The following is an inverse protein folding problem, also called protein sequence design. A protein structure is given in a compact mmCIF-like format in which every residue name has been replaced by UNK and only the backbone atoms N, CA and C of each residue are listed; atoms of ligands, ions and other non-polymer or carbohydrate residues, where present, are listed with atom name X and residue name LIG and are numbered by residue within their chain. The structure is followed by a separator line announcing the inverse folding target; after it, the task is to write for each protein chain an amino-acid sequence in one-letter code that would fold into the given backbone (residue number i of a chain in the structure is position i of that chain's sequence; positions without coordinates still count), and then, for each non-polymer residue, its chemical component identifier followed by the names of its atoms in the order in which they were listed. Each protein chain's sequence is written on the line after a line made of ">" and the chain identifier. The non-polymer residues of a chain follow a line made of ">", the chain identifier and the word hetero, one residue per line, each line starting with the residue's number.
data_IF_143789732614
#
_entry.id   IF_143789732614
#
_cell.length_a   1.000
_cell.length_b   1.000
_cell.length_c   1.000
_cell.angle_alpha   90.00
_cell.angle_beta   90.00
_cell.angle_gamma   90.00
#
_symmetry.space_group_name_H-M   'P 1'
#
loop_
_entity.id
_entity.type
_entity.pdbx_description
1 polymer ?
#
# COMPACT_ATOMS: atom_id res chain seq x y z
N UNK A 1 -65.63 50.18 -54.77
CA UNK A 1 -66.02 49.42 -53.91
C UNK A 1 -65.07 48.17 -53.55
N UNK A 2 -63.91 48.21 -53.39
CA UNK A 2 -62.37 47.44 -52.99
C UNK A 2 -62.15 47.50 -51.23
N UNK A 3 -62.74 46.00 -50.94
CA UNK A 3 -62.35 45.51 -49.83
C UNK A 3 -60.26 44.92 -49.56
N UNK A 4 -59.64 45.60 -48.80
CA UNK A 4 -58.87 45.28 -48.11
C UNK A 4 -58.71 44.20 -47.72
N UNK A 5 -57.81 43.28 -47.61
CA UNK A 5 -58.01 41.81 -46.88
C UNK A 5 -56.67 41.88 -46.26
N UNK A 6 -56.87 42.34 -44.73
CA UNK A 6 -55.06 42.50 -44.39
C UNK A 6 -54.84 41.16 -43.88
N UNK A 7 -53.56 40.23 -44.18
CA UNK A 7 -52.99 39.02 -43.72
C UNK A 7 -51.78 39.79 -42.27
N UNK A 8 -52.04 38.83 -41.44
CA UNK A 8 -51.31 39.00 -40.36
C UNK A 8 -50.57 37.75 -40.03
N UNK A 9 -49.27 38.00 -40.10
CA UNK A 9 -48.14 37.10 -39.97
C UNK A 9 -48.23 36.74 -38.71
N UNK A 10 -48.08 35.65 -38.37
CA UNK A 10 -47.57 35.08 -37.16
C UNK A 10 -46.40 34.52 -37.08
N UNK A 11 -45.20 35.25 -36.16
CA UNK A 11 -43.92 34.80 -36.03
C UNK A 11 -44.40 33.69 -34.55
N UNK A 12 -43.86 32.19 -35.33
CA UNK A 12 -43.60 31.13 -33.93
C UNK A 12 -42.20 31.48 -33.25
N UNK A 13 -41.90 31.47 -32.71
CA UNK A 13 -40.42 31.63 -31.52
C UNK A 13 -40.56 30.39 -31.17
N UNK A 14 -39.57 28.91 -31.81
CA UNK A 14 -39.22 28.17 -31.49
C UNK A 14 -38.41 28.59 -29.75
N UNK A 15 -39.12 27.08 -29.01
CA UNK A 15 -38.91 27.62 -27.09
C UNK A 15 -37.39 26.65 -27.27
N UNK A 16 -36.36 27.25 -26.85
CA UNK A 16 -35.43 26.39 -26.76
C UNK A 16 -35.55 26.12 -25.30
N UNK A 17 -35.80 24.50 -25.10
CA UNK A 17 -35.97 23.69 -23.78
C UNK A 17 -34.52 23.64 -23.22
N UNK A 18 -33.70 24.57 -22.73
CA UNK A 18 -32.49 23.83 -22.24
C UNK A 18 -32.92 22.56 -21.45
N UNK A 19 -32.00 21.37 -21.57
CA UNK A 19 -32.22 20.16 -20.53
C UNK A 19 -31.19 20.70 -19.58
N UNK A 20 -30.68 20.74 -18.47
CA UNK A 20 -30.05 20.64 -17.53
C UNK A 20 -29.95 19.82 -17.28
N UNK A 21 -28.39 18.77 -17.92
CA UNK A 21 -28.43 18.17 -17.31
C UNK A 21 -28.08 17.58 -16.02
N UNK A 22 -28.29 17.44 -14.56
CA UNK A 22 -27.54 17.80 -13.66
C UNK A 22 -26.63 16.34 -13.74
N UNK A 23 -25.41 16.34 -13.83
CA UNK A 23 -24.73 15.71 -13.52
C UNK A 23 -24.83 14.93 -11.58
N UNK A 24 -25.11 13.88 -11.41
CA UNK A 24 -25.01 13.42 -10.27
C UNK A 24 -23.78 14.12 -9.68
N UNK A 25 -23.64 14.59 -8.71
CA UNK A 25 -22.98 14.94 -7.76
C UNK A 25 -22.56 13.47 -7.01
N UNK A 26 -21.86 12.75 -6.94
CA UNK A 26 -21.60 12.11 -6.27
C UNK A 26 -21.70 12.52 -4.64
N UNK A 27 -21.93 12.26 -4.02
CA UNK A 27 -22.86 12.78 -2.59
C UNK A 27 -21.81 11.94 -2.25
N UNK A 28 -20.50 12.67 -1.49
CA UNK A 28 -19.60 11.80 -0.94
C UNK A 28 -19.71 11.65 0.92
N UNK A 29 -20.65 10.59 0.65
CA UNK A 29 -20.92 10.19 2.52
C UNK A 29 -19.82 9.51 2.66
N UNK A 30 -18.50 10.35 3.36
CA UNK A 30 -17.38 10.00 3.55
C UNK A 30 -17.06 9.33 5.14
N UNK A 31 -17.45 7.86 5.02
CA UNK A 31 -17.21 7.49 6.45
C UNK A 31 -16.24 7.51 6.75
N UNK A 32 -15.00 7.35 6.52
CA UNK A 32 -13.74 7.82 6.61
C UNK A 32 -13.39 9.06 7.41
N UNK A 33 -12.72 9.32 8.28
CA UNK A 33 -11.65 10.28 8.76
C UNK A 33 -10.87 10.15 9.81
N UNK A 34 -10.38 11.32 9.63
CA UNK A 34 -8.84 11.17 10.45
C UNK A 34 -9.42 11.06 11.54
N UNK A 35 -8.93 10.47 12.46
CA UNK A 35 -9.17 10.03 14.16
C UNK A 35 -8.41 10.78 14.89
N UNK A 36 -7.17 10.87 14.42
CA UNK A 36 -5.78 11.46 15.19
C UNK A 36 -4.68 11.60 14.31
N UNK A 37 -3.79 12.47 14.44
CA UNK A 37 -2.31 12.94 14.32
C UNK A 37 -1.13 13.06 15.17
N UNK A 38 -0.55 11.75 15.85
CA UNK A 38 0.38 11.87 16.65
C UNK A 38 1.75 12.10 16.56
N UNK A 39 2.04 12.80 17.18
CA UNK A 39 3.31 13.30 16.70
C UNK A 39 4.54 12.34 17.40
N UNK A 40 5.26 11.55 17.05
CA UNK A 40 5.97 10.99 17.06
C UNK A 40 8.05 11.06 17.31
N UNK A 41 8.06 12.34 16.43
CA UNK A 41 9.19 13.06 16.63
C UNK A 41 10.60 12.47 16.07
N UNK A 42 11.37 12.24 16.40
CA UNK A 42 12.88 11.98 16.17
C UNK A 42 13.19 12.25 14.49
N UNK A 43 14.76 11.86 14.26
CA UNK A 43 15.12 12.29 12.72
C UNK A 43 15.23 10.83 11.93
N UNK A 44 15.50 11.45 10.89
CA UNK A 44 15.11 10.23 9.84
C UNK A 44 14.50 9.97 8.74
N UNK A 45 14.11 9.54 7.84
CA UNK A 45 13.06 8.96 6.72
C UNK A 45 12.38 7.69 8.17
N UNK A 46 10.94 6.82 6.93
CA UNK A 46 10.33 5.80 7.03
C UNK A 46 9.92 4.56 6.18
N UNK A 47 9.53 3.75 6.03
CA UNK A 47 8.72 2.97 5.41
C UNK A 47 7.91 2.75 5.57
N UNK A 48 7.69 0.79 5.47
CA UNK A 48 6.82 0.18 5.80
C UNK A 48 6.13 0.36 7.34
N UNK A 49 4.53 0.18 7.24
CA UNK A 49 4.29 -0.05 9.17
C UNK A 49 3.68 -1.32 8.95
N UNK A 50 4.15 -1.70 10.15
CA UNK A 50 3.48 -3.63 10.41
C UNK A 50 2.34 -3.34 11.32
N UNK A 51 0.68 -3.33 11.46
CA UNK A 51 0.06 -3.80 12.49
C UNK A 51 0.11 -5.57 13.19
N UNK A 52 0.71 -5.55 14.08
CA UNK A 52 0.31 -6.82 14.84
C UNK A 52 -1.56 -6.59 15.46
N UNK A 53 -2.03 -7.25 15.27
CA UNK A 53 -3.63 -6.80 15.41
C UNK A 53 -3.39 -7.96 16.46
N UNK A 54 -3.12 -8.91 16.59
CA UNK A 54 -2.86 -10.24 17.64
C UNK A 54 -2.51 -9.81 19.14
N UNK A 55 -0.83 -9.02 18.68
CA UNK A 55 -0.61 -8.82 19.96
C UNK A 55 -0.64 -7.18 20.45
N UNK A 56 -1.21 -6.19 19.62
CA UNK A 56 -1.65 -5.49 20.18
C UNK A 56 -0.40 -4.01 19.58
N UNK A 57 0.66 -4.44 18.67
CA UNK A 57 1.76 -3.51 18.61
C UNK A 57 1.99 -3.21 17.18
N UNK A 58 2.58 -1.73 17.26
CA UNK A 58 2.73 -1.32 15.52
C UNK A 58 3.79 -1.67 15.57
N UNK A 59 4.69 -2.04 14.46
CA UNK A 59 6.35 -2.00 14.32
C UNK A 59 6.22 -0.94 12.59
N UNK A 60 7.11 0.15 13.36
CA UNK A 60 7.82 1.30 12.14
C UNK A 60 9.31 1.10 12.00
N UNK A 61 9.07 0.99 10.51
CA UNK A 61 10.61 0.93 10.29
C UNK A 61 10.72 2.59 9.51
N UNK A 62 12.28 2.72 10.57
CA UNK A 62 13.06 3.88 10.94
C UNK A 62 14.37 4.07 9.82
N UNK A 63 14.60 4.47 9.21
CA UNK A 63 16.02 5.08 8.46
C UNK A 63 16.89 5.75 8.89
N UNK A 64 17.94 6.05 8.07
CA UNK A 64 19.54 7.03 8.94
C UNK A 64 19.93 6.28 9.71
N UNK A 65 21.13 7.55 10.46
CA UNK A 65 21.88 7.17 11.14
C UNK A 65 21.83 6.55 12.92
N UNK A 66 20.27 6.51 12.72
CA UNK A 66 19.65 6.07 14.30
C UNK A 66 18.72 5.07 14.01
N UNK A 67 18.57 4.77 12.66
CA UNK A 67 17.65 3.45 12.13
C UNK A 67 17.74 2.03 13.15
N UNK A 68 16.07 2.16 13.03
CA UNK A 68 15.93 1.07 13.87
C UNK A 68 14.06 0.51 13.62
N UNK A 69 13.75 -0.43 14.42
CA UNK A 69 12.41 -1.01 14.43
C UNK A 69 11.64 -0.40 15.50
N UNK A 70 11.07 0.78 15.46
CA UNK A 70 10.30 1.68 16.66
C UNK A 70 8.68 0.75 16.75
N UNK A 71 8.71 -0.19 18.26
CA UNK A 71 7.55 -0.56 18.36
C UNK A 71 6.62 0.22 19.26
N UNK A 72 5.20 0.07 18.88
CA UNK A 72 4.06 1.22 19.41
C UNK A 72 3.32 0.27 20.19
N UNK A 73 2.60 0.64 21.16
CA UNK A 73 1.07 -0.12 21.62
C UNK A 73 0.17 0.64 20.46
N UNK A 74 -0.55 -0.46 19.49
CA UNK A 74 -1.37 -0.41 18.96
C UNK A 74 -2.64 0.47 19.26
N UNK A 75 -3.25 0.17 20.28
CA UNK A 75 -4.27 1.01 21.23
C UNK A 75 -3.85 2.21 21.46
N UNK A 76 -2.90 2.80 22.19
CA UNK A 76 -2.59 3.94 22.49
C UNK A 76 -1.62 4.27 21.92
N UNK A 77 -0.92 4.17 21.06
CA UNK A 77 0.62 4.87 20.63
C UNK A 77 1.43 5.14 21.25
N UNK A 78 1.36 4.54 22.46
CA UNK A 78 3.00 4.59 23.39
C UNK A 78 4.09 3.62 22.86
N UNK A 79 5.17 4.34 23.23
CA UNK A 79 6.37 3.42 22.79
C UNK A 79 6.39 2.06 23.48
N UNK A 80 6.55 1.18 23.08
CA UNK A 80 7.09 -0.15 23.89
C UNK A 80 8.69 -0.30 24.10
N UNK A 81 9.24 0.02 23.06
CA UNK A 81 11.04 -0.45 22.60
C UNK A 81 11.45 -0.20 21.07
N UNK A 82 12.46 -0.50 20.78
CA UNK A 82 12.87 0.05 19.78
C UNK A 82 13.99 -1.04 19.77
N UNK A 83 13.72 -1.78 18.58
CA UNK A 83 14.61 -2.71 18.36
C UNK A 83 15.97 -2.39 17.16
N UNK A 84 17.19 -2.75 17.72
CA UNK A 84 18.61 -1.94 17.01
C UNK A 84 19.19 -2.96 15.64
N UNK A 85 18.70 -2.64 14.50
CA UNK A 85 18.23 -2.64 13.49
C UNK A 85 19.66 -2.16 12.38
N UNK A 86 19.76 -1.12 12.76
CA UNK A 86 19.80 -0.11 11.61
C UNK A 86 18.92 -0.12 10.82
N UNK A 87 19.39 0.93 9.39
CA UNK A 87 18.51 1.60 8.90
C UNK A 87 17.44 0.39 8.24
N UNK A 88 16.21 0.17 8.36
CA UNK A 88 15.27 -1.29 7.73
C UNK A 88 14.18 -0.29 7.11
N UNK A 89 13.38 -1.27 6.30
CA UNK A 89 12.10 -0.67 5.46
C UNK A 89 11.17 -1.03 6.00
N UNK A 90 11.06 -2.39 6.50
CA UNK A 90 9.90 -2.98 7.42
C UNK A 90 10.10 -4.39 7.91
N UNK A 91 9.04 -5.00 8.86
CA UNK A 91 9.47 -5.97 9.47
C UNK A 91 7.98 -7.10 9.54
N UNK A 92 8.79 -8.46 8.76
CA UNK A 92 7.54 -9.51 8.78
C UNK A 92 7.40 -9.90 10.29
N UNK A 93 6.47 -10.22 10.96
CA UNK A 93 6.06 -10.69 12.17
C UNK A 93 5.22 -12.18 11.95
N UNK A 94 5.42 -13.38 12.51
CA UNK A 94 5.57 -14.25 12.52
C UNK A 94 5.23 -14.77 14.49
N UNK A 95 3.65 -14.48 14.28
CA UNK A 95 3.03 -14.80 15.86
C UNK A 95 3.20 -16.01 15.94
N UNK A 96 3.30 -17.24 15.69
CA UNK A 96 3.71 -18.24 15.80
C UNK A 96 4.72 -18.70 16.51
N UNK A 97 6.02 -18.50 16.18
CA UNK A 97 7.00 -18.76 16.45
C UNK A 97 7.51 -17.34 18.01
N UNK A 98 6.35 -16.28 17.40
CA UNK A 98 6.90 -15.31 18.36
C UNK A 98 8.17 -14.51 17.59
N UNK A 99 9.00 -14.79 16.62
CA UNK A 99 9.91 -13.98 15.98
C UNK A 99 9.47 -12.72 14.75
N UNK A 100 10.13 -12.11 14.66
CA UNK A 100 9.91 -10.90 13.86
C UNK A 100 11.65 -10.91 13.26
N UNK A 101 11.14 -10.39 11.50
CA UNK A 101 12.47 -10.14 10.47
C UNK A 101 12.43 -8.93 10.16
N UNK A 102 13.22 -7.93 10.67
CA UNK A 102 14.00 -6.14 9.84
C UNK A 102 14.30 -6.62 8.66
N UNK A 103 13.32 -5.83 6.97
CA UNK A 103 14.26 -5.75 6.30
C UNK A 103 15.19 -4.60 6.14
N UNK A 104 16.22 -5.16 7.21
CA UNK A 104 17.68 -4.20 7.72
C UNK A 104 18.99 -5.10 6.65
N UNK A 105 20.06 -4.07 6.55
CA UNK A 105 20.94 -5.42 5.61
C UNK A 105 22.53 -4.98 6.92
N UNK A 106 22.80 -6.55 7.18
CA UNK A 106 21.97 -7.35 7.18
C UNK A 106 20.57 -7.83 7.79
N UNK A 107 19.22 -8.69 7.52
CA UNK A 107 17.56 -8.80 7.83
C UNK A 107 18.47 -9.25 9.44
N UNK A 108 17.94 -8.52 10.29
CA UNK A 108 17.82 -9.11 11.48
C UNK A 108 16.67 -9.57 12.59
N UNK A 109 16.91 -10.52 12.41
CA UNK A 109 15.62 -11.09 13.55
C UNK A 109 15.53 -11.44 15.23
N UNK A 110 14.50 -11.27 15.36
CA UNK A 110 14.37 -10.70 17.07
C UNK A 110 13.44 -11.31 17.65
N UNK A 111 13.19 -11.06 18.92
CA UNK A 111 11.86 -11.72 19.84
C UNK A 111 10.77 -10.80 19.49
N UNK A 112 9.60 -11.35 19.43
CA UNK A 112 8.37 -9.93 19.24
C UNK A 112 8.02 -10.06 20.58
N UNK A 113 8.29 -10.41 22.21
CA UNK A 113 7.81 -10.26 23.13
C UNK A 113 8.83 -9.26 23.83
N UNK A 114 9.78 -9.89 23.48
CA UNK A 114 11.55 -8.99 24.71
C UNK A 114 11.86 -7.90 23.95
N UNK A 115 11.44 -7.69 22.21
CA UNK A 115 11.85 -7.03 21.43
C UNK A 115 13.59 -7.32 21.38
N UNK A 116 14.45 -8.28 21.93
CA UNK A 116 15.76 -8.42 21.47
C UNK A 116 15.78 -9.02 20.46
N UNK A 117 17.28 -8.56 19.94
CA UNK A 117 17.97 -9.05 18.31
C UNK A 117 18.60 -10.47 18.83
N UNK A 118 17.76 -11.67 18.27
CA UNK A 118 18.41 -12.88 17.81
C UNK A 118 19.76 -13.61 17.34
N UNK A 119 19.64 -12.68 16.27
CA UNK A 119 20.53 -12.81 15.44
C UNK A 119 20.51 -11.90 14.04
N UNK A 120 21.73 -11.90 13.24
CA UNK A 120 21.50 -11.06 11.84
C UNK A 120 21.97 -12.35 10.53
N UNK A 121 21.02 -12.32 9.82
CA UNK A 121 21.02 -12.94 8.47
C UNK A 121 21.36 -12.53 7.34
N UNK A 122 23.03 -12.62 7.51
CA UNK A 122 23.20 -12.12 5.78
C UNK A 122 22.28 -12.65 4.63
N UNK A 123 21.49 -11.71 3.97
CA UNK A 123 21.16 -12.00 2.52
C UNK A 123 21.83 -11.37 1.57
N UNK A 124 21.44 -11.34 0.24
CA UNK A 124 22.07 -10.98 -0.77
C UNK A 124 20.75 -10.04 -1.20
N UNK A 125 21.36 -8.55 -2.11
CA UNK A 125 20.34 -8.01 -2.42
C UNK A 125 20.62 -6.93 -1.52
N UNK A 126 19.21 -5.98 -1.63
CA UNK A 126 18.94 -5.07 -0.77
C UNK A 126 17.92 -5.26 -0.15
N UNK A 127 17.23 -5.89 1.30
CA UNK A 127 16.32 -6.35 1.69
C UNK A 127 15.08 -4.74 1.58
N UNK A 128 14.42 -4.98 1.50
CA UNK A 128 13.02 -4.11 1.26
C UNK A 128 11.95 -4.25 1.68
N UNK A 129 10.69 -5.39 0.97
CA UNK A 129 9.21 -5.83 1.30
C UNK A 129 9.57 -6.81 1.90
N UNK A 130 8.54 -7.34 2.60
CA UNK A 130 8.53 -8.48 3.69
C UNK A 130 6.70 -9.24 3.68
N UNK A 131 6.94 -10.39 3.76
CA UNK A 131 5.54 -11.26 4.38
C UNK A 131 5.89 -12.15 4.88
N UNK A 132 5.51 -12.55 5.87
CA UNK A 132 4.61 -13.89 6.83
C UNK A 132 4.05 -14.34 6.02
N UNK A 133 4.37 -16.00 5.73
CA UNK A 133 3.03 -16.67 5.18
C UNK A 133 3.10 -18.21 6.57
N UNK A 134 1.63 -17.20 7.19
CA UNK A 134 1.67 -18.21 8.44
C UNK A 134 1.18 -19.83 8.11
N UNK A 135 0.98 -20.16 7.02
CA UNK A 135 1.09 -21.55 6.49
C UNK A 135 1.91 -22.28 6.33
N UNK A 136 2.83 -21.95 5.89
CA UNK A 136 3.87 -22.44 5.54
C UNK A 136 5.35 -22.37 6.88
N UNK A 137 5.03 -21.73 7.45
CA UNK A 137 6.08 -21.21 8.72
C UNK A 137 7.37 -20.32 7.71
N UNK A 138 7.24 -19.42 6.95
CA UNK A 138 7.77 -19.02 5.94
C UNK A 138 7.91 -17.68 5.93
N UNK A 139 9.25 -16.67 6.09
CA UNK A 139 9.16 -15.22 5.90
C UNK A 139 9.67 -14.97 4.73
N UNK A 140 9.20 -14.26 3.78
CA UNK A 140 9.92 -13.23 2.44
C UNK A 140 10.34 -12.28 2.80
N UNK A 141 11.27 -12.32 2.21
CA UNK A 141 12.30 -10.89 2.22
C UNK A 141 12.62 -10.85 0.71
N UNK A 142 11.64 -9.35 0.40
CA UNK A 142 12.15 -8.45 -0.85
C UNK A 142 13.09 -7.86 -1.38
N UNK A 143 13.78 -7.54 -2.42
CA UNK A 143 14.46 -7.04 -2.76
C UNK A 143 14.48 -6.53 -4.15
N UNK A 144 14.45 -4.94 -4.39
CA UNK A 144 14.67 -4.57 -5.66
C UNK A 144 15.81 -4.72 -6.82
N UNK A 145 16.71 -5.59 -5.80
CA UNK A 145 18.01 -6.17 -6.43
C UNK A 145 18.06 -7.85 -6.46
N UNK A 146 18.65 -8.23 -7.66
CA UNK A 146 18.68 -9.35 -7.46
C UNK A 146 19.74 -10.44 -6.27
N UNK A 147 19.41 -11.41 -5.97
CA UNK A 147 17.70 -12.52 -5.83
C UNK A 147 16.66 -11.24 -5.54
N UNK A 148 15.57 -11.13 -6.09
CA UNK A 148 14.66 -10.67 -5.61
C UNK A 148 13.67 -11.16 -4.47
N UNK A 149 14.01 -12.34 -3.90
CA UNK A 149 13.24 -12.86 -3.44
C UNK A 149 14.07 -13.99 -2.61
N UNK A 150 14.07 -13.32 -1.11
CA UNK A 150 14.98 -14.38 0.10
C UNK A 150 13.86 -15.30 0.86
N UNK A 151 13.42 -16.78 0.74
CA UNK A 151 12.95 -16.98 1.59
C UNK A 151 13.52 -17.60 3.10
N UNK A 152 13.37 -17.49 4.18
CA UNK A 152 13.44 -18.13 5.68
C UNK A 152 12.84 -18.93 6.17
N UNK A 153 13.16 -19.75 7.12
CA UNK A 153 12.09 -20.34 8.03
C UNK A 153 11.89 -19.54 9.17
N UNK A 154 10.85 -19.19 9.33
CA UNK A 154 10.68 -18.44 10.55
C UNK A 154 11.11 -18.66 12.22
N UNK A 155 10.77 -20.35 12.49
CA UNK A 155 11.25 -20.39 13.48
C UNK A 155 12.84 -20.60 13.71
N UNK A 156 13.75 -20.85 12.83
CA UNK A 156 15.01 -20.98 12.72
C UNK A 156 16.19 -19.45 12.31
N UNK A 157 15.50 -19.08 11.47
CA UNK A 157 15.76 -17.97 10.48
C UNK A 157 16.69 -18.42 9.10
N UNK A 158 16.93 -19.23 8.98
CA UNK A 158 17.94 -20.11 7.70
C UNK A 158 16.98 -19.82 6.88
N UNK A 159 18.18 -19.27 5.59
CA UNK A 159 17.56 -19.72 4.09
C UNK A 159 17.23 -20.98 3.58
N UNK A 160 15.97 -20.73 2.82
CA UNK A 160 15.90 -22.00 2.75
C UNK A 160 16.09 -21.80 1.46
N UNK A 161 15.48 -20.81 0.63
CA UNK A 161 16.05 -20.26 -0.92
C UNK A 161 16.10 -18.51 -1.32
N UNK A 162 16.55 -19.19 -1.99
CA UNK A 162 16.88 -17.31 -2.76
C UNK A 162 16.73 -17.26 -4.32
N UNK A 163 16.20 -16.74 -5.19
CA UNK A 163 15.31 -17.21 -6.89
C UNK A 163 14.85 -15.42 -6.70
N UNK A 164 14.89 -14.99 -8.19
CA UNK A 164 14.87 -14.22 -8.77
C UNK A 164 13.45 -14.66 -9.63
N UNK A 165 12.72 -13.14 -9.32
CA UNK A 165 11.25 -12.97 -9.77
C UNK A 165 11.18 -12.42 -11.11
N UNK A 166 11.81 -11.38 -11.60
CA UNK A 166 12.66 -10.56 -12.69
C UNK A 166 11.97 -9.38 -12.92
N UNK A 167 11.92 -8.78 -12.04
CA UNK A 167 11.86 -6.98 -11.98
C UNK A 167 11.78 -6.54 -10.83
N UNK A 168 11.82 -5.32 -10.88
CA UNK A 168 11.96 -4.64 -9.08
C UNK A 168 10.80 -5.02 -8.73
N UNK A 169 10.50 -5.46 -7.09
CA UNK A 169 9.61 -6.11 -6.63
C UNK A 169 9.57 -4.95 -4.89
N UNK A 170 8.12 -4.76 -4.96
CA UNK A 170 7.26 -4.11 -4.32
C UNK A 170 6.41 -4.91 -3.50
N UNK A 171 5.32 -4.33 -2.90
CA UNK A 171 4.77 -4.73 -2.00
C UNK A 171 3.99 -6.53 -2.43
N UNK A 172 3.83 -7.20 -1.67
CA UNK A 172 3.41 -8.88 -1.71
C UNK A 172 2.16 -8.95 -0.89
N UNK A 173 1.50 -10.00 -1.58
CA UNK A 173 0.01 -10.37 -0.35
C UNK A 173 -0.09 -12.02 -1.06
N UNK A 174 -0.80 -12.90 0.22
CA UNK A 174 -0.54 -14.22 0.18
C UNK A 174 -2.04 -14.39 0.06
N UNK A 175 -2.97 -15.31 -1.19
CA UNK A 175 -4.06 -16.01 -0.96
C UNK A 175 -4.59 -17.21 0.05
N UNK A 176 -3.58 -17.39 0.88
CA UNK A 176 -3.61 -18.34 1.77
C UNK A 176 -3.62 -19.91 1.37
N UNK A 177 -3.51 -20.06 -0.50
CA UNK A 177 -4.15 -21.04 -0.91
C UNK A 177 -2.81 -21.90 -1.70
N UNK A 178 -1.90 -20.56 -1.30
CA UNK A 178 -0.46 -21.41 -1.76
C UNK A 178 0.43 -20.97 -2.45
N UNK A 179 -0.55 -19.34 -3.00
CA UNK A 179 0.45 -18.17 -4.12
C UNK A 179 0.46 -17.04 -3.36
N UNK A 180 1.82 -16.60 -3.44
CA UNK A 180 2.44 -15.75 -3.61
C UNK A 180 2.36 -14.67 -4.26
N UNK A 181 1.63 -13.81 -4.92
CA UNK A 181 1.41 -12.13 -5.47
C UNK A 181 2.84 -11.21 -5.21
N UNK A 182 3.19 -10.68 -6.06
CA UNK A 182 4.34 -9.50 -5.99
C UNK A 182 4.16 -8.50 -7.13
N UNK A 183 4.12 -7.18 -6.79
CA UNK A 183 4.05 -6.40 -7.76
C UNK A 183 5.74 -6.37 -8.15
N UNK A 184 5.59 -6.06 -9.37
CA UNK A 184 6.80 -5.74 -10.40
C UNK A 184 7.31 -4.33 -11.01
N UNK A 185 7.44 -3.11 -10.13
CA UNK A 185 7.16 -2.21 -10.45
C UNK A 185 7.65 -1.50 -12.19
N UNK A 186 8.77 -1.67 -12.17
CA UNK A 186 9.28 -1.88 -13.49
C UNK A 186 9.32 -3.00 -14.37
N UNK A 187 8.01 -3.51 -14.07
CA UNK A 187 7.67 -4.87 -15.51
C UNK A 187 6.15 -4.44 -15.86
N UNK A 188 5.36 -3.12 -15.09
CA UNK A 188 3.93 -3.57 -15.06
C UNK A 188 3.22 -5.15 -14.88
N UNK A 189 4.06 -5.62 -13.93
CA UNK A 189 3.74 -6.95 -13.77
C UNK A 189 3.32 -7.26 -12.43
N UNK A 190 2.57 -8.37 -11.98
CA UNK A 190 2.17 -8.79 -10.85
C UNK A 190 3.10 -10.79 -11.56
N UNK A 191 3.94 -10.85 -10.60
CA UNK A 191 4.61 -12.12 -10.43
C UNK A 191 3.80 -12.83 -9.50
N UNK A 192 3.58 -14.72 -10.05
CA UNK A 192 2.69 -15.20 -9.31
C UNK A 192 3.73 -16.38 -8.84
N UNK A 193 3.97 -16.71 -7.33
CA UNK A 193 4.61 -18.02 -7.09
C UNK A 193 4.04 -18.79 -5.99
N UNK A 194 4.47 -19.95 -6.63
CA UNK A 194 3.88 -21.51 -5.45
C UNK A 194 4.50 -21.05 -3.91
N UNK A 195 3.86 -21.02 -3.17
CA UNK A 195 4.97 -20.92 -1.88
C UNK A 195 5.88 -22.28 -1.21
N UNK A 196 5.11 -23.41 -1.79
CA UNK A 196 5.22 -24.77 -1.47
C UNK A 196 6.64 -25.23 -2.17
N UNK A 197 6.52 -24.68 -3.34
CA UNK A 197 7.83 -25.13 -4.50
C UNK A 197 9.02 -24.09 -4.32
N UNK A 198 8.58 -23.10 -3.98
CA UNK A 198 9.16 -21.67 -4.49
C UNK A 198 9.72 -21.32 -5.57
N UNK A 199 8.66 -21.94 -6.44
CA UNK A 199 8.60 -21.27 -7.95
C UNK A 199 7.55 -20.44 -8.64
N UNK A 200 8.79 -19.53 -9.60
CA UNK A 200 7.72 -18.57 -10.30
C UNK A 200 6.80 -19.71 -11.51
N UNK A 201 5.18 -19.00 -11.21
CA UNK A 201 4.65 -20.15 -11.64
C UNK A 201 3.70 -19.14 -12.88
N UNK A 202 4.04 -17.86 -12.72
CA UNK A 202 3.20 -17.23 -13.81
C UNK A 202 3.53 -15.54 -13.95
N UNK A 203 2.96 -14.71 -14.35
CA UNK A 203 2.81 -13.45 -14.20
C UNK A 203 1.47 -12.65 -14.86
N UNK A 204 1.34 -11.55 -14.35
CA UNK A 204 -0.06 -10.94 -14.96
C UNK A 204 0.76 -9.80 -15.54
N UNK A 205 0.46 -9.54 -16.82
CA UNK A 205 0.49 -8.29 -17.45
C UNK A 205 -0.67 -7.48 -16.92
N UNK A 206 -0.11 -6.20 -16.62
CA UNK A 206 -1.06 -4.81 -16.23
C UNK A 206 -1.02 -3.75 -17.22
N UNK A 207 0.19 -3.60 -17.26
CA UNK A 207 0.26 -2.85 -18.57
C UNK A 207 -0.13 -1.73 -19.41
N UNK A 208 -1.05 -2.58 -20.21
CA UNK A 208 -2.25 -1.83 -20.87
C UNK A 208 -3.21 -0.64 -20.17
N UNK A 209 -3.00 -1.41 -18.72
CA UNK A 209 -4.19 -0.32 -17.34
C UNK A 209 -2.95 0.32 -16.46
N UNK A 210 -1.88 -0.13 -16.12
CA UNK A 210 -1.23 0.11 -14.44
C UNK A 210 -0.13 0.55 -15.93
N UNK A 211 0.91 1.52 -14.27
CA UNK A 211 2.33 1.67 -14.36
C UNK A 211 2.42 2.27 -13.11
N UNK A 212 4.00 1.74 -12.70
CA UNK A 212 4.77 1.88 -11.60
C UNK A 212 3.64 1.51 -10.32
N UNK A 213 3.37 0.44 -10.26
CA UNK A 213 2.47 -0.09 -8.87
C UNK A 213 3.34 -0.77 -8.06
N UNK A 214 3.03 -0.12 -6.79
CA UNK A 214 4.05 0.10 -5.71
C UNK A 214 2.64 -0.82 -4.58
N UNK A 215 1.79 -0.33 -4.21
CA UNK A 215 0.91 -1.03 -3.66
C UNK A 215 0.04 -2.22 -3.77
N UNK A 216 -0.12 -3.62 -3.28
CA UNK A 216 -0.52 -4.90 -3.49
C UNK A 216 -1.59 -4.89 -2.49
N UNK A 217 -2.87 -5.63 -2.28
CA UNK A 217 -3.84 -5.83 -1.72
C UNK A 217 -4.57 -7.10 -2.38
N UNK A 218 -5.24 -7.82 -1.29
CA UNK A 218 -5.85 -9.30 -1.64
C UNK A 218 -7.25 -9.58 -0.63
N UNK A 219 -8.09 -9.33 -1.72
CA UNK A 219 -9.46 -10.33 -1.00
C UNK A 219 -8.94 -11.54 -1.36
N UNK A 220 -8.50 -12.59 -0.05
CA UNK A 220 -8.34 -13.82 -0.51
C UNK A 220 -9.55 -14.92 -0.81
N UNK A 221 -10.59 -14.23 -0.37
CA UNK A 221 -12.05 -14.90 -0.34
C UNK A 221 -12.63 -15.52 -1.78
N UNK A 222 -12.63 -14.24 -2.32
CA UNK A 222 -12.69 -14.39 -3.59
C UNK A 222 -12.15 -14.20 -4.58
N UNK A 223 -10.39 -14.35 -4.35
CA UNK A 223 -9.62 -14.42 -5.27
C UNK A 223 -9.21 -12.79 -5.88
N UNK A 224 -9.72 -11.71 -5.54
CA UNK A 224 -8.95 -10.64 -6.01
C UNK A 224 -8.01 -9.69 -5.37
N UNK A 225 -7.30 -9.33 -6.70
CA UNK A 225 -6.49 -8.52 -6.36
C UNK A 225 -6.41 -6.87 -6.38
N UNK A 226 -5.43 -6.05 -5.67
CA UNK A 226 -6.07 -4.71 -5.77
C UNK A 226 -4.54 -3.91 -5.91
N UNK A 227 -4.23 -4.00 -7.39
CA UNK A 227 -2.59 -3.45 -7.97
C UNK A 227 -2.61 -1.94 -7.39
N UNK A 228 -2.51 -0.44 -6.59
CA UNK A 228 -2.22 0.64 -6.68
C UNK A 228 -1.22 0.92 -7.52
N UNK A 229 -1.37 1.92 -8.65
CA UNK A 229 -0.22 2.55 -9.90
C UNK A 229 -0.09 3.88 -9.87
N UNK A 230 1.07 4.35 -9.67
CA UNK A 230 1.28 5.66 -9.20
C UNK A 230 1.03 6.42 -10.98
N UNK A 231 1.48 5.74 -12.00
CA UNK A 231 1.91 6.55 -13.41
C UNK A 231 0.63 6.86 -13.70
N UNK A 232 -0.27 6.12 -13.53
CA UNK A 232 -1.76 6.07 -14.60
C UNK A 232 -2.73 6.63 -13.00
N UNK A 233 -2.43 6.61 -12.01
CA UNK A 233 -3.04 7.37 -10.53
C UNK A 233 -4.45 6.70 -10.71
N UNK A 234 -4.20 5.01 -10.49
CA UNK A 234 -5.33 4.27 -10.18
C UNK A 234 -5.23 3.21 -9.57
N UNK A 235 -6.39 2.09 -9.25
CA UNK A 235 -6.30 0.66 -8.62
C UNK A 235 -6.86 0.02 -10.00
N UNK A 236 -5.74 -1.01 -10.13
CA UNK A 236 -6.23 -2.14 -11.14
C UNK A 236 -7.14 -3.37 -10.45
N UNK A 237 -8.23 -3.67 -10.54
CA UNK A 237 -8.47 -4.82 -9.83
C UNK A 237 -8.62 -6.18 -10.62
N UNK A 238 -8.21 -6.98 -10.32
CA UNK A 238 -7.85 -8.29 -10.80
C UNK A 238 -8.66 -9.60 -10.91
N UNK A 239 -8.88 -10.71 -11.04
CA UNK A 239 -8.86 -11.88 -10.93
C UNK A 239 -7.82 -12.91 -10.04
N UNK A 240 -7.16 -13.23 -9.49
CA UNK A 240 -6.14 -13.56 -8.76
C UNK A 240 -5.65 -14.62 -9.26
N UNK A 241 -6.91 -15.32 -9.72
CA UNK A 241 -6.54 -16.85 -10.16
C UNK A 241 -5.61 -16.76 -11.80
N UNK A 242 -6.27 -16.11 -12.71
CA UNK A 242 -5.82 -16.06 -13.77
C UNK A 242 -5.33 -14.50 -14.34
N UNK A 243 -5.57 -13.42 -13.93
CA UNK A 243 -4.52 -11.87 -13.80
C UNK A 243 -5.56 -11.17 -15.02
N UNK A 244 -6.43 -11.85 -15.05
CA UNK A 244 -8.04 -10.91 -15.94
C UNK A 244 -8.33 -9.16 -14.61
N UNK A 245 -8.19 -8.87 -15.80
CA UNK A 245 -8.51 -7.38 -15.24
C UNK A 245 -9.66 -7.17 -15.43
N UNK A 246 -11.06 -7.05 -14.03
CA UNK A 246 -12.52 -6.87 -13.36
C UNK A 246 -12.53 -5.51 -14.14
N UNK A 247 -11.51 -4.68 -13.16
CA UNK A 247 -11.97 -2.76 -12.93
C UNK A 247 -10.60 -2.18 -12.99
N UNK A 248 -10.63 -0.45 -13.32
CA UNK A 248 -10.34 0.32 -12.74
C UNK A 248 -10.52 1.57 -12.31
N UNK A 249 -10.58 1.98 -11.18
CA UNK A 249 -10.64 2.77 -10.66
C UNK A 249 -9.77 3.85 -10.02
N UNK A 250 -10.09 5.31 -9.93
CA UNK A 250 -9.16 6.51 -10.05
C UNK A 250 -8.96 6.16 -8.59
N UNK A 251 -7.26 6.42 -8.34
CA UNK A 251 -6.80 6.79 -7.04
C UNK A 251 -6.33 8.40 -7.34
N UNK A 252 -4.91 8.20 -6.32
CA UNK A 252 -4.28 9.29 -6.15
C UNK A 252 -2.82 9.22 -6.73
N UNK A 253 -1.65 10.05 -7.13
CA UNK A 253 -0.12 10.05 -7.29
C UNK A 253 0.42 9.66 -6.14
N UNK A 254 1.39 8.47 -6.44
CA UNK A 254 2.67 8.24 -5.85
C UNK A 254 2.31 7.19 -4.91
N UNK A 255 1.30 6.13 -5.01
CA UNK A 255 0.96 5.24 -4.49
C UNK A 255 2.41 4.34 -4.06
N UNK A 256 2.14 3.56 -3.15
CA UNK A 256 3.33 3.08 -2.43
C UNK A 256 2.84 1.87 -1.28
N UNK A 257 1.31 1.91 -1.36
CA UNK A 257 1.01 1.02 -0.32
C UNK A 257 -0.19 0.87 -0.78
N UNK A 258 -0.76 -0.68 -0.41
CA UNK A 258 -2.17 -0.74 -0.43
C UNK A 258 -2.93 -2.13 1.27
N UNK A 259 -3.96 -1.62 1.19
CA UNK A 259 -4.47 -3.31 2.60
C UNK A 259 -6.12 -3.75 1.72
N UNK A 260 -6.43 -4.28 2.47
CA UNK A 260 -7.93 -4.80 2.33
C UNK A 260 -8.22 -5.16 3.78
N UNK A 261 -9.61 -4.60 3.87
CA UNK A 261 -10.00 -4.92 5.52
C UNK A 261 -11.34 -6.04 4.71
N UNK A 262 -11.40 -7.51 5.00
CA UNK A 262 -12.49 -8.05 4.63
C UNK A 262 -13.75 -8.14 5.36
N UNK A 263 -13.47 -7.63 6.95
CA UNK A 263 -14.58 -7.12 7.17
C UNK A 263 -15.93 -6.24 6.63
N UNK A 264 -14.89 -5.24 5.88
CA UNK A 264 -15.94 -3.96 5.47
C UNK A 264 -15.67 -4.11 3.79
N UNK A 265 -15.02 -5.34 3.60
CA UNK A 265 -14.86 -5.33 1.47
C UNK A 265 -14.61 -4.45 0.89
N UNK A 266 -13.49 -3.53 2.01
CA UNK A 266 -12.52 -1.91 1.19
C UNK A 266 -11.21 -2.50 0.68
N UNK A 267 -10.78 -2.43 -0.05
CA UNK A 267 -9.37 -1.81 -0.25
C UNK A 267 -9.23 -0.78 -0.30
N UNK A 268 -8.06 -0.08 -0.13
CA UNK A 268 -7.07 1.01 0.61
C UNK A 268 -6.26 1.21 0.07
N UNK A 269 -5.87 2.56 -0.47
CA UNK A 269 -4.16 2.46 -0.73
C UNK A 269 -4.12 4.54 -0.61
N UNK A 270 -2.72 4.27 -0.33
CA UNK A 270 -2.36 5.82 0.43
C UNK A 270 -1.78 6.83 -0.65
N UNK A 271 -1.34 7.36 -1.10
CA UNK A 271 -1.09 8.21 -2.25
C UNK A 271 0.28 9.04 -1.58
N UNK A 272 1.27 9.72 -1.85
CA UNK A 272 2.52 10.69 -1.84
C UNK A 272 1.90 12.22 -1.89
N UNK A 273 0.93 12.41 -3.03
CA UNK A 273 0.35 13.37 -2.89
C UNK A 273 -0.43 14.06 -1.85
N UNK A 274 -0.63 13.26 -0.79
CA UNK A 274 -1.27 13.16 0.97
C UNK A 274 -3.23 12.76 0.44
N UNK A 275 -3.47 11.47 -0.21
CA UNK A 275 -4.48 10.88 -0.19
C UNK A 275 -4.57 9.42 0.08
N UNK A 276 -6.00 9.05 0.51
CA UNK A 276 -6.21 7.90 0.59
C UNK A 276 -7.94 7.48 0.14
N UNK A 277 -7.46 6.52 -0.94
CA UNK A 277 -8.32 5.84 -1.52
C UNK A 277 -9.21 4.25 -1.07
N UNK A 278 -10.22 4.95 -0.87
CA UNK A 278 -11.32 3.58 -0.19
C UNK A 278 -12.12 3.01 -1.24
N UNK A 279 -12.24 1.99 -1.90
CA UNK A 279 -12.57 1.76 -2.90
C UNK A 279 -13.51 0.19 -1.97
N UNK A 280 -15.09 0.26 -2.21
CA UNK A 280 -15.75 -1.04 -1.85
C UNK A 280 -15.70 -1.79 -3.32
N UNK A 281 -15.66 -3.03 -2.79
CA UNK A 281 -16.42 -4.44 -3.20
C UNK A 281 -17.55 -4.88 -2.63
N UNK A 282 -18.35 -4.44 -3.88
CA UNK A 282 -19.67 -4.70 -3.94
C UNK A 282 -19.99 -6.42 -4.44
N UNK A 283 -19.37 -6.98 -5.24
CA UNK A 283 -19.43 -8.02 -5.02
C UNK A 283 -18.06 -8.48 -6.22
N UNK A 284 -17.56 -10.08 -6.06
CA UNK A 284 -16.47 -9.99 -6.63
C UNK A 284 -16.56 -9.72 -8.31
N UNK A 285 -17.23 -8.91 -8.75
CA UNK A 285 -17.80 -8.37 -10.25
C UNK A 285 -18.15 -7.48 -10.42
N UNK A 286 -18.03 -6.12 -9.12
CA UNK A 286 -18.69 -4.59 -8.94
C UNK A 286 -17.77 -4.34 -8.06
N UNK A 287 -16.96 -2.97 -8.14
CA UNK A 287 -16.23 -2.23 -6.90
C UNK A 287 -16.90 -1.29 -7.81
N UNK A 288 -16.88 -0.19 -6.33
CA UNK A 288 -16.63 1.67 -6.41
C UNK A 288 -15.48 2.12 -5.76
N UNK A 289 -14.86 3.41 -6.06
CA UNK A 289 -14.43 3.68 -5.53
C UNK A 289 -15.69 4.67 -4.48
N UNK A 290 -14.99 4.70 -3.24
CA UNK A 290 -16.55 5.48 -2.44
C UNK A 290 -15.89 6.90 -1.94
N UNK A 291 -14.65 6.82 -1.64
CA UNK A 291 -14.13 7.86 -1.11
C UNK A 291 -12.62 8.32 -1.35
N UNK A 292 -12.21 9.35 -1.87
CA UNK A 292 -10.93 9.94 -2.05
C UNK A 292 -10.58 11.02 -0.42
N UNK A 293 -10.31 10.55 0.41
CA UNK A 293 -9.72 10.94 2.16
C UNK A 293 -8.86 11.87 1.62
N UNK A 294 -8.60 13.61 1.96
CA UNK A 294 -7.79 13.95 2.16
C UNK A 294 -6.84 13.84 3.48
N UNK A 295 -5.50 12.90 3.27
CA UNK A 295 -4.65 13.24 4.30
C UNK A 295 -3.18 13.76 4.51
N UNK A 296 -2.18 14.13 4.64
CA UNK A 296 -1.11 14.85 4.80
C UNK A 296 -0.21 14.00 3.30
N UNK A 297 0.63 15.06 2.70
CA UNK A 297 1.67 15.00 1.88
C UNK A 297 2.68 13.98 2.17
N UNK A 298 3.02 12.73 1.23
CA UNK A 298 3.89 12.28 1.65
C UNK A 298 3.39 11.24 2.88
N UNK A 299 1.89 10.70 3.12
CA UNK A 299 1.52 10.08 3.63
C UNK A 299 1.29 8.87 2.46
N UNK A 300 2.45 7.85 2.27
CA UNK A 300 2.06 7.03 0.74
C UNK A 300 2.40 5.21 1.64
N UNK A 301 2.92 4.83 2.77
CA UNK A 301 2.91 3.53 3.00
C UNK A 301 1.70 3.53 4.39
N UNK A 302 1.26 2.06 4.32
CA UNK A 302 -0.32 2.02 4.86
C UNK A 302 -0.02 0.57 5.73
N UNK A 303 -0.29 0.45 7.02
CA UNK A 303 -0.89 -1.25 7.27
C UNK A 303 -2.69 -0.72 7.87
N UNK A 304 -3.27 -1.70 8.30
CA UNK A 304 -4.59 -2.15 8.65
C UNK A 304 -4.48 -2.76 10.22
N UNK A 305 -4.95 -2.11 11.36
CA UNK A 305 -5.24 -2.77 12.31
C UNK A 305 -6.57 -3.74 12.40
N UNK A 306 -6.65 -4.86 11.68
CA UNK A 306 -7.54 -5.78 11.17
C UNK A 306 -8.77 -5.82 12.49
N UNK A 307 -8.24 -6.06 14.12
CA UNK A 307 -9.40 -5.76 15.30
C UNK A 307 -10.26 -4.63 15.03
N UNK A 308 -9.49 -3.40 15.32
CA UNK A 308 -10.38 -2.02 14.94
C UNK A 308 -10.89 -1.33 13.46
N UNK A 309 -10.50 -1.88 12.63
CA UNK A 309 -10.37 -1.85 10.93
C UNK A 309 -9.78 0.04 11.06
N UNK A 310 -9.10 0.40 11.98
CA UNK A 310 -8.21 1.45 11.92
C UNK A 310 -7.18 1.26 10.56
N UNK A 311 -7.08 2.29 9.80
CA UNK A 311 -5.92 2.31 8.94
C UNK A 311 -4.71 3.41 9.37
N UNK A 312 -3.64 2.73 9.30
CA UNK A 312 -2.50 3.90 10.13
C UNK A 312 -1.56 4.20 8.64
N UNK A 313 -1.09 5.29 8.89
CA UNK A 313 0.21 5.52 7.83
C UNK A 313 1.12 6.86 8.41
N UNK A 314 2.00 7.73 8.13
CA UNK A 314 2.78 8.19 8.49
C UNK A 314 3.12 9.28 7.26
N UNK A 315 3.51 10.56 8.18
CA UNK A 315 4.44 11.55 7.30
C UNK A 315 5.20 12.05 8.18
N UNK A 316 5.57 13.69 7.71
CA UNK A 316 6.43 14.05 8.35
C UNK A 316 6.71 15.62 7.45
N UNK A 317 7.02 16.70 8.51
CA UNK A 317 7.02 17.63 7.37
C UNK A 317 8.32 18.16 6.93
N UNK A 318 8.89 18.82 5.62
CA UNK A 318 9.59 18.63 4.44
C UNK A 318 10.31 20.31 4.35
N UNK A 319 11.32 20.48 3.84
CA UNK A 319 11.65 21.69 3.81
C UNK A 319 11.65 21.70 2.34
N UNK A 320 12.21 22.66 1.53
CA UNK A 320 11.78 23.23 0.15
C UNK A 320 12.35 22.19 -0.96
N UNK A 321 11.54 21.63 -1.76
CA UNK A 321 12.45 20.61 -2.76
C UNK A 321 13.28 21.47 -3.15
N UNK A 322 14.63 20.68 -3.10
CA UNK A 322 15.66 20.89 -4.14
C UNK A 322 15.47 20.79 -5.08
N UNK A 323 16.15 21.99 -6.28
CA UNK A 323 16.38 22.24 -7.23
C UNK A 323 16.88 21.37 -8.37
N UNK A 324 16.23 20.77 -8.89
CA UNK A 324 16.45 19.88 -10.14
C UNK A 324 17.86 20.00 -10.52
N UNK A 325 18.51 18.88 -11.15
CA UNK A 325 19.70 18.49 -11.42
C UNK A 325 19.67 18.00 -12.86
N UNK A 326 20.16 18.72 -13.54
CA UNK A 326 19.99 17.78 -15.00
C UNK A 326 20.58 16.28 -14.71
N UNK A 327 19.74 15.28 -15.35
CA UNK A 327 20.91 14.03 -15.28
C UNK A 327 20.77 13.10 -13.95
N UNK A 328 20.22 13.86 -13.15
CA UNK A 328 20.34 13.37 -11.91
C UNK A 328 18.84 12.76 -10.79
N UNK A 329 18.48 11.92 -10.04
CA UNK A 329 17.18 11.60 -9.98
C UNK A 329 16.80 12.66 -8.66
N UNK A 330 15.38 13.16 -9.14
CA UNK A 330 15.13 13.94 -7.96
C UNK A 330 15.03 13.63 -6.58
N UNK A 331 16.01 14.63 -6.15
CA UNK A 331 16.30 14.80 -4.61
C UNK A 331 14.83 14.50 -3.47
N UNK A 332 14.79 14.00 -2.58
CA UNK A 332 13.70 14.56 -1.82
C UNK A 332 14.37 15.45 -0.76
N UNK A 333 13.00 16.51 -0.95
CA UNK A 333 13.46 17.12 0.21
C UNK A 333 13.91 16.97 1.44
N UNK A 334 14.73 17.52 2.45
CA UNK A 334 14.85 17.01 3.73
C UNK A 334 14.12 16.64 4.74
N UNK A 335 13.45 16.00 5.60
CA UNK A 335 12.53 16.32 6.43
C UNK A 335 12.98 16.75 7.81
N UNK A 336 11.99 17.75 8.26
CA UNK A 336 12.31 18.80 9.11
C UNK A 336 12.35 17.87 10.55
N UNK A 337 13.03 17.90 11.10
CA UNK A 337 13.81 17.00 12.56
C UNK A 337 12.36 17.47 13.47
N UNK A 338 12.15 15.82 14.33
CA UNK A 338 10.94 15.93 15.29
C UNK A 338 9.60 16.23 14.75
N UNK A 339 9.32 16.37 13.38
CA UNK A 339 8.31 16.63 12.76
C UNK A 339 7.34 15.11 12.10
N UNK A 340 8.14 14.09 12.38
CA UNK A 340 7.67 12.87 12.39
C UNK A 340 6.28 12.09 13.15
N UNK A 341 5.30 11.72 12.38
CA UNK A 341 3.86 11.50 13.14
C UNK A 341 3.09 10.03 12.17
N UNK A 342 2.25 9.89 13.11
CA UNK A 342 1.43 8.83 12.93
C UNK A 342 0.04 9.41 12.26
N UNK A 343 -1.03 9.15 11.27
CA UNK A 343 -2.14 9.22 11.33
C UNK A 343 -2.68 8.06 11.55
N UNK A 344 -4.16 8.33 12.42
CA UNK A 344 -4.94 7.09 12.35
C UNK A 344 -6.51 7.49 11.79
N UNK A 345 -6.85 6.57 10.45
CA UNK A 345 -8.27 6.84 10.04
C UNK A 345 -8.92 5.90 9.92
N UNK A 346 -10.23 5.55 10.46
CA UNK A 346 -11.19 5.50 10.55
C UNK A 346 -12.70 5.80 10.32
N UNK A 347 -13.93 4.91 10.36
CA UNK A 347 -15.18 5.47 10.54
C UNK A 347 -15.69 6.12 11.35
#
# INVERSE_FOLDING_TARGET
>A
MTRASSLALALLLPALTATLTTTPSLAQSGHYKILSTDKLGGDGGWDYLAADSSDRRLYLARSGTAGSIHVYNLDTLAPIGDIPTGSAHGAAIDNATHHGFATSSPVTMFDTRTLKVIKTIPTQGHPDGYLDDPVTHRVFILSHVTPNVTVLDAATGNIIKAFDVGGAVEQSVLDNHGHLFIDLEDKDSIAVVDTRTLALTGKYDISSKGGGCAGLAIDAVHDILFASCSDKKNMIILNAKDGKILEVLPTGEGSDGATFNPRTMEAFSTQGEGTLAVIKENSPTSFTLEQLLKTQPRARTITLDEKTGHILTATADFGPEPAAQPGQRHAWPPMIPNTFRLIVIGK
#
